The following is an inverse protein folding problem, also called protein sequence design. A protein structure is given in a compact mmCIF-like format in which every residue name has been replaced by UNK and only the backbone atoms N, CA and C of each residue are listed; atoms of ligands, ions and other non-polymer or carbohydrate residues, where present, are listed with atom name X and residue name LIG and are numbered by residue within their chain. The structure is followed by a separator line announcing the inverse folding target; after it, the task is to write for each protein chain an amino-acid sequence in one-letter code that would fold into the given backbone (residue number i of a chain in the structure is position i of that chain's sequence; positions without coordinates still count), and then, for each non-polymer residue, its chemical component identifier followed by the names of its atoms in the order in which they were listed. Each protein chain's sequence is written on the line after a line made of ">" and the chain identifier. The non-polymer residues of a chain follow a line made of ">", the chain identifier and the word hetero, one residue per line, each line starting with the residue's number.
data_IF_535640872580
#
_entry.id   IF_535640872580
#
_cell.length_a   1.000
_cell.length_b   1.000
_cell.length_c   1.000
_cell.angle_alpha   90.00
_cell.angle_beta   90.00
_cell.angle_gamma   90.00
#
_symmetry.space_group_name_H-M   'P 1'
#
loop_
_entity.id
_entity.type
_entity.pdbx_description
1 polymer ?
#
# COMPACT_ATOMS: atom_id res chain seq x y z
N UNK A 1 -9.37 12.64 -5.14
CA UNK A 1 -8.58 12.24 -3.99
C UNK A 1 -8.40 10.60 -4.19
N UNK A 2 -9.77 9.54 -4.23
CA UNK A 2 -9.64 8.26 -4.52
C UNK A 2 -8.94 7.80 -5.47
N UNK A 3 -8.59 8.30 -6.54
CA UNK A 3 -7.73 7.82 -7.76
C UNK A 3 -6.34 8.29 -7.27
N UNK A 4 -5.63 9.20 -6.74
CA UNK A 4 -4.34 9.42 -6.35
C UNK A 4 -3.87 8.51 -5.48
N UNK A 5 -5.19 7.72 -4.48
CA UNK A 5 -4.52 6.83 -3.42
C UNK A 5 -4.50 5.79 -4.47
N UNK A 6 -5.16 5.17 -5.41
CA UNK A 6 -4.95 4.04 -6.13
C UNK A 6 -3.69 4.27 -7.20
N UNK A 7 -3.10 5.01 -7.67
CA UNK A 7 -2.26 5.26 -8.11
C UNK A 7 -0.88 4.83 -7.26
N UNK A 8 -1.01 5.61 -6.08
CA UNK A 8 0.42 5.51 -5.29
C UNK A 8 0.44 4.24 -4.05
N UNK A 9 -0.77 3.40 -3.50
CA UNK A 9 -0.38 2.50 -2.86
C UNK A 9 0.59 1.25 -3.79
N UNK A 10 0.13 1.09 -4.94
CA UNK A 10 0.94 -0.01 -5.64
C UNK A 10 2.91 0.69 -5.56
N UNK A 11 2.68 2.00 -5.85
CA UNK A 11 4.06 2.62 -6.15
C UNK A 11 4.51 2.36 -4.19
N UNK A 12 4.27 2.57 -3.63
CA UNK A 12 4.33 1.83 -1.85
C UNK A 12 4.22 0.80 -1.63
N UNK A 13 3.92 -0.13 -2.22
CA UNK A 13 4.01 -1.46 -1.78
C UNK A 13 5.63 -2.03 -2.71
N UNK A 14 5.58 -1.74 -3.61
CA UNK A 14 6.92 -2.00 -4.26
C UNK A 14 8.48 -0.93 -3.52
N UNK A 15 8.21 -0.14 -3.15
CA UNK A 15 9.28 0.71 -2.48
C UNK A 15 9.18 -0.31 -0.70
N UNK A 16 8.01 -0.67 -0.46
CA UNK A 16 7.94 -1.57 0.92
C UNK A 16 8.39 -2.81 0.85
N UNK A 17 8.62 -3.30 -0.71
CA UNK A 17 9.35 -4.47 -0.88
C UNK A 17 10.88 -4.41 -0.72
N UNK A 18 11.24 -3.36 -1.72
CA UNK A 18 12.66 -2.97 -1.36
C UNK A 18 13.37 -2.76 -0.12
N UNK A 19 12.39 -1.83 0.46
CA UNK A 19 12.70 -1.63 2.38
C UNK A 19 12.81 -2.77 3.25
N UNK A 20 12.38 -4.13 2.76
CA UNK A 20 12.42 -5.19 3.17
C UNK A 20 13.47 -5.95 2.70
N UNK A 21 13.79 -6.19 1.06
CA UNK A 21 15.11 -6.03 0.37
C UNK A 21 16.68 -5.92 1.39
N UNK A 22 16.50 -4.50 1.72
CA UNK A 22 17.80 -3.59 1.93
C UNK A 22 17.62 -3.88 3.58
N UNK A 23 16.36 -4.13 4.18
CA UNK A 23 16.53 -3.98 5.58
C UNK A 23 17.32 -4.56 6.59
N UNK A 24 18.28 -4.74 7.27
CA UNK A 24 19.45 -5.17 8.51
C UNK A 24 18.23 -5.88 9.21
N UNK A 25 17.25 -5.18 10.28
CA UNK A 25 16.38 -5.47 11.24
C UNK A 25 14.89 -5.45 10.57
N UNK A 26 14.60 -6.56 10.11
CA UNK A 26 12.75 -6.45 9.85
C UNK A 26 11.98 -6.19 10.99
N UNK A 27 12.27 -6.37 12.07
CA UNK A 27 11.11 -6.37 13.28
C UNK A 27 11.43 -4.37 13.25
N UNK A 28 12.72 -3.90 13.48
CA UNK A 28 12.40 -2.49 13.33
C UNK A 28 11.48 -1.89 12.32
N UNK A 29 11.93 -2.82 11.31
CA UNK A 29 11.14 -1.93 10.15
C UNK A 29 9.58 -1.83 10.19
N UNK A 30 9.25 -3.29 10.66
CA UNK A 30 7.60 -3.20 10.89
C UNK A 30 7.50 -2.42 12.17
N UNK A 31 8.22 -2.34 13.23
CA UNK A 31 8.04 -1.51 13.85
C UNK A 31 7.89 0.32 14.00
N UNK A 32 9.11 0.52 12.79
CA UNK A 32 8.56 2.06 12.75
C UNK A 32 7.20 2.28 11.86
N UNK A 33 6.92 1.27 10.87
CA UNK A 33 5.65 1.03 10.02
C UNK A 33 4.24 1.32 11.43
N UNK A 34 4.04 0.36 12.11
CA UNK A 34 2.90 0.54 13.40
C UNK A 34 3.04 1.64 13.79
N UNK A 35 4.34 2.35 14.56
CA UNK A 35 4.65 3.20 15.60
C UNK A 35 4.21 4.58 14.53
N UNK A 36 4.26 5.22 13.67
CA UNK A 36 4.06 5.91 12.75
C UNK A 36 2.06 5.62 12.21
N UNK A 37 1.93 4.55 11.71
CA UNK A 37 0.63 4.01 12.13
C UNK A 37 -0.33 4.66 12.86
N UNK A 38 0.48 4.22 14.64
CA UNK A 38 -0.47 4.46 16.04
C UNK A 38 0.22 6.52 15.61
N UNK A 39 0.64 6.71 15.26
CA UNK A 39 1.00 8.40 15.92
C UNK A 39 0.15 8.93 14.91
N UNK A 40 -0.14 8.24 13.51
CA UNK A 40 -1.22 9.33 12.31
C UNK A 40 -2.77 8.96 12.23
N UNK A 41 -2.93 7.85 13.40
CA UNK A 41 -4.13 7.24 13.30
C UNK A 41 -5.25 8.13 13.42
N UNK A 42 -4.88 8.97 14.73
CA UNK A 42 -5.98 9.90 14.86
C UNK A 42 -6.59 11.37 13.77
N UNK A 43 -4.88 12.03 13.16
CA UNK A 43 -5.55 12.38 12.11
C UNK A 43 -5.99 12.16 11.25
N UNK A 44 -5.51 10.82 10.58
CA UNK A 44 -6.44 9.75 9.65
C UNK A 44 -7.58 9.52 9.92
N UNK A 45 -8.29 9.23 10.80
CA UNK A 45 -9.31 8.74 11.50
C UNK A 45 -10.26 10.39 11.82
N UNK A 46 -10.11 11.74 11.90
CA UNK A 46 -10.33 13.01 11.72
C UNK A 46 -10.67 13.09 10.46
N UNK A 47 -9.83 13.02 9.49
CA UNK A 47 -9.99 13.19 7.89
C UNK A 47 -10.96 12.38 7.34
N UNK A 48 -10.98 11.11 7.38
CA UNK A 48 -11.85 10.07 7.02
C UNK A 48 -13.32 9.59 7.74
N UNK A 49 -13.30 10.33 8.73
CA UNK A 49 -14.84 10.77 9.00
C UNK A 49 -15.49 11.90 8.33
N UNK A 50 -14.76 13.02 8.20
CA UNK A 50 -14.72 14.15 7.63
C UNK A 50 -15.49 13.87 6.27
N UNK A 51 -14.73 12.99 5.29
CA UNK A 51 -15.02 12.92 4.00
C UNK A 51 -15.96 11.49 3.98
N UNK A 52 -15.67 10.78 4.37
CA UNK A 52 -16.66 9.62 4.11
C UNK A 52 -18.09 9.80 5.27
N UNK A 53 -17.69 10.04 6.02
CA UNK A 53 -18.87 9.99 7.18
C UNK A 53 -19.00 8.19 7.95
N UNK A 54 -17.92 8.30 8.07
CA UNK A 54 -17.91 6.45 8.20
C UNK A 54 -16.59 6.24 9.39
N UNK A 55 -16.99 5.35 10.56
CA UNK A 55 -16.39 4.68 11.03
C UNK A 55 -14.99 4.51 10.40
N UNK A 56 -13.71 5.06 11.10
CA UNK A 56 -12.30 5.04 10.50
C UNK A 56 -11.97 3.25 9.94
N UNK A 57 -11.16 3.04 9.33
CA UNK A 57 -10.30 1.66 9.54
C UNK A 57 -8.90 2.15 10.00
N UNK A 58 -8.26 0.97 10.12
CA UNK A 58 -6.54 1.51 10.36
C UNK A 58 -6.19 1.80 9.18
N UNK A 59 -5.24 2.75 9.31
CA UNK A 59 -4.37 3.46 7.88
C UNK A 59 -3.65 2.31 7.26
N UNK A 60 -3.32 2.79 6.09
CA UNK A 60 -2.55 2.00 5.04
C UNK A 60 -0.83 1.87 5.85
N UNK A 61 -0.48 2.16 6.53
CA UNK A 61 0.83 2.13 7.27
C UNK A 61 0.69 0.97 8.17
N UNK A 62 -0.88 0.57 8.33
CA UNK A 62 -0.76 -1.07 9.10
C UNK A 62 -0.72 -1.84 7.81
N UNK A 63 -1.31 -2.00 6.84
CA UNK A 63 -1.17 -2.79 5.64
C UNK A 63 0.35 -3.13 5.16
N UNK A 64 0.89 -1.57 5.28
CA UNK A 64 2.42 -1.86 4.65
C UNK A 64 3.24 -2.90 5.70
N UNK A 65 3.05 -2.23 7.09
CA UNK A 65 3.30 -3.91 7.89
C UNK A 65 3.39 -4.58 7.76
N UNK A 66 1.75 -5.38 7.66
CA UNK A 66 1.75 -6.60 7.06
C UNK A 66 1.94 -7.21 5.92
N UNK A 67 2.24 -6.41 5.00
CA UNK A 67 2.50 -6.62 3.58
C UNK A 67 4.14 -7.00 3.60
N UNK A 68 4.92 -6.36 4.20
CA UNK A 68 6.59 -6.45 4.74
C UNK A 68 6.32 -7.80 5.63
N UNK A 69 5.95 -8.21 6.51
CA UNK A 69 5.56 -9.87 6.98
C UNK A 69 5.04 -10.26 5.86
N UNK A 70 4.21 -10.19 5.10
CA UNK A 70 3.99 -11.35 4.46
C UNK A 70 4.60 -11.54 3.12
N UNK A 71 5.66 -10.77 2.70
CA UNK A 71 6.61 -10.66 1.67
C UNK A 71 8.11 -11.46 2.38
N UNK A 72 8.45 -11.05 3.78
CA UNK A 72 9.25 -11.56 4.75
C UNK A 72 9.06 -13.20 4.98
N UNK A 73 7.85 -13.98 5.08
CA UNK A 73 7.27 -14.54 5.48
C UNK A 73 7.77 -15.78 4.06
N UNK A 74 6.68 -15.28 3.02
CA UNK A 74 7.20 -15.86 1.52
C UNK A 74 7.70 -16.24 1.15
N UNK A 75 9.36 -15.74 1.61
CA UNK A 75 11.01 -15.96 1.01
C UNK A 75 11.16 -17.15 2.31
N UNK A 76 10.79 -17.18 3.03
CA UNK A 76 11.05 -18.46 3.85
C UNK A 76 10.29 -19.78 3.40
N UNK A 77 9.77 -19.89 2.59
CA UNK A 77 8.82 -21.02 2.30
C UNK A 77 9.60 -21.29 0.57
N UNK A 78 9.29 -22.47 0.22
CA UNK A 78 9.76 -22.46 -1.46
C UNK A 78 8.46 -23.25 -1.90
N UNK A 79 7.44 -23.85 -1.22
CA UNK A 79 6.05 -24.31 -1.66
C UNK A 79 5.11 -22.69 -2.03
N UNK A 80 4.60 -22.74 -3.45
CA UNK A 80 3.74 -21.62 -3.95
C UNK A 80 2.38 -21.93 -2.86
N UNK A 81 1.50 -22.97 -2.48
CA UNK A 81 0.59 -22.95 -1.82
C UNK A 81 0.86 -22.43 -0.52
N UNK A 82 1.95 -22.57 0.38
CA UNK A 82 2.37 -21.80 1.43
C UNK A 82 2.18 -20.78 1.59
N UNK A 83 3.05 -20.26 0.17
CA UNK A 83 3.21 -18.62 -0.02
C UNK A 83 1.32 -17.42 -0.28
N UNK A 84 0.44 -18.57 -0.50
CA UNK A 84 -0.92 -18.52 -0.56
C UNK A 84 -1.34 -18.73 0.15
N UNK A 85 -0.91 -19.29 0.70
CA UNK A 85 -1.75 -19.53 2.47
C UNK A 85 -1.48 -18.14 3.45
N UNK A 86 0.17 -18.06 3.38
CA UNK A 86 0.70 -16.68 4.12
C UNK A 86 -0.31 -15.35 3.71
N UNK A 87 -0.35 -15.19 2.20
CA UNK A 87 -0.97 -13.97 1.54
C UNK A 87 -2.34 -13.87 2.24
N UNK A 88 -3.06 -15.25 1.94
CA UNK A 88 -4.45 -15.80 2.57
C UNK A 88 -4.75 -15.10 4.16
N UNK A 89 -3.93 -15.55 4.51
CA UNK A 89 -4.40 -15.41 6.41
C UNK A 89 -3.66 -14.03 6.81
N UNK A 90 -2.84 -13.23 6.09
CA UNK A 90 -2.75 -11.89 6.60
C UNK A 90 -3.40 -11.03 6.27
N UNK A 91 -4.39 -11.57 4.80
CA UNK A 91 -5.32 -10.74 4.03
C UNK A 91 -6.70 -10.76 4.93
N UNK A 92 -6.79 -11.88 5.72
CA UNK A 92 -8.33 -12.33 6.48
C UNK A 92 -7.86 -11.44 7.62
N UNK A 93 -6.48 -11.50 8.31
CA UNK A 93 -6.10 -10.85 9.40
C UNK A 93 -6.64 -8.96 9.18
N UNK A 94 -6.02 -8.14 8.19
CA UNK A 94 -6.48 -7.19 7.78
C UNK A 94 -7.68 -6.93 7.24
N UNK A 95 -8.78 -8.02 7.12
CA UNK A 95 -10.18 -7.52 6.81
C UNK A 95 -10.18 -7.44 8.53
N UNK A 96 -10.38 -8.76 9.32
CA UNK A 96 -11.07 -8.79 10.72
C UNK A 96 -10.44 -7.70 11.57
N UNK A 97 -9.22 -7.33 11.48
CA UNK A 97 -8.95 -5.76 12.01
C UNK A 97 -9.46 -4.49 11.82
N UNK A 98 -9.89 -4.46 10.20
CA UNK A 98 -10.54 -3.61 9.49
C UNK A 98 -9.48 -2.77 9.30
N UNK A 99 -7.99 -2.86 8.63
CA UNK A 99 -6.93 -2.44 7.94
C UNK A 99 -8.08 -1.79 6.70
N UNK A 100 -6.99 -0.49 6.05
CA UNK A 100 -7.49 0.37 5.20
C UNK A 100 -7.19 -0.53 3.83
N UNK A 101 -7.63 -1.86 3.92
CA UNK A 101 -7.66 -3.16 2.50
C UNK A 101 -8.94 -3.34 2.26
N UNK A 102 -8.64 -3.37 0.96
CA UNK A 102 -9.76 -4.89 0.26
C UNK A 102 -9.21 -6.24 0.34
N UNK A 103 -9.82 -6.96 -0.06
CA UNK A 103 -9.36 -8.63 -0.04
C UNK A 103 -8.23 -8.37 -0.91
N UNK A 104 -7.81 -7.56 -2.04
CA UNK A 104 -7.01 -7.64 -3.39
C UNK A 104 -6.10 -7.12 -2.67
N UNK A 105 -6.03 -5.94 -1.95
CA UNK A 105 -5.07 -5.18 -1.50
C UNK A 105 -3.26 -6.20 -0.83
N UNK A 106 -3.45 -7.11 -0.27
CA UNK A 106 -2.07 -7.60 0.25
C UNK A 106 -1.38 -8.78 -1.00
N UNK A 107 -2.50 -9.47 -1.70
CA UNK A 107 -1.96 -10.29 -2.97
C UNK A 107 -1.73 -9.14 -3.82
N UNK A 108 -1.91 -7.94 -3.50
CA UNK A 108 -1.22 -6.48 -4.41
C UNK A 108 0.24 -6.38 -4.01
N UNK A 109 0.42 -6.14 -3.31
CA UNK A 109 1.32 -5.93 -2.23
C UNK A 109 2.39 -7.14 -2.16
N UNK A 110 2.10 -8.32 -2.51
CA UNK A 110 2.44 -9.58 -2.64
C UNK A 110 3.55 -9.65 -4.43
N UNK A 111 2.69 -9.36 -5.54
CA UNK A 111 2.87 -9.23 -6.43
C UNK A 111 3.85 -8.44 -6.57
N UNK A 112 3.67 -6.81 -6.40
CA UNK A 112 4.28 -5.85 -6.51
C UNK A 112 6.05 -6.06 -6.12
N UNK A 113 5.65 -6.93 -4.80
CA UNK A 113 7.34 -7.26 -4.15
C UNK A 113 7.90 -8.04 -5.33
N UNK A 114 7.25 -9.22 -6.53
CA UNK A 114 8.27 -9.65 -7.40
C UNK A 114 8.61 -8.53 -8.64
N UNK A 115 8.19 -7.27 -8.81
CA UNK A 115 8.21 -6.71 -9.82
C UNK A 115 9.72 -6.18 -9.84
N UNK A 116 10.61 -6.06 -10.98
CA UNK A 116 11.88 -5.73 -10.90
C UNK A 116 11.90 -4.56 -12.31
N UNK A 117 12.13 -3.90 -12.26
CA UNK A 117 12.62 -2.65 -13.23
C UNK A 117 13.26 -3.02 -14.23
N UNK A 118 13.46 -2.95 -15.31
CA UNK A 118 14.54 -3.16 -16.46
C UNK A 118 14.65 -4.85 -17.05
N UNK A 119 13.50 -5.70 -16.46
CA UNK A 119 12.98 -7.00 -17.01
C UNK A 119 11.42 -6.98 -17.52
N UNK A 120 10.79 -7.31 -18.53
CA UNK A 120 9.97 -7.34 -19.37
C UNK A 120 9.43 -9.04 -18.99
N UNK A 121 8.61 -9.14 -17.87
CA UNK A 121 7.94 -10.52 -17.61
C UNK A 121 6.80 -10.42 -18.03
N UNK A 122 6.48 -10.91 -18.88
CA UNK A 122 5.09 -11.08 -19.30
C UNK A 122 3.84 -11.72 -18.67
N UNK A 123 4.37 -12.56 -17.61
CA UNK A 123 3.56 -13.46 -16.72
C UNK A 123 3.00 -12.28 -15.49
N UNK A 124 3.82 -11.66 -15.07
CA UNK A 124 4.00 -10.53 -13.88
C UNK A 124 2.90 -9.29 -14.43
N UNK A 125 2.64 -8.91 -15.81
CA UNK A 125 2.07 -8.13 -16.24
C UNK A 125 0.29 -8.38 -16.31
N UNK A 126 0.49 -9.61 -16.72
CA UNK A 126 -1.22 -10.35 -17.08
C UNK A 126 -1.41 -10.77 -15.66
N UNK A 127 -0.66 -11.28 -14.57
CA UNK A 127 -1.38 -11.49 -13.43
C UNK A 127 -1.74 -10.15 -12.58
N UNK A 128 -0.75 -8.99 -12.97
CA UNK A 128 -1.08 -7.65 -12.12
C UNK A 128 -2.41 -6.90 -13.06
N UNK A 129 -2.62 -7.11 -14.47
CA UNK A 129 -3.96 -5.72 -15.22
C UNK A 129 -4.73 -6.99 -14.91
N UNK A 130 -4.97 -7.83 -15.16
CA UNK A 130 -6.33 -8.79 -15.44
C UNK A 130 -6.85 -8.31 -14.51
N UNK A 131 -6.25 -8.57 -12.64
CA UNK A 131 -7.44 -8.38 -11.86
C UNK A 131 -8.12 -7.17 -11.88
N UNK A 132 -7.49 -6.00 -11.98
CA UNK A 132 -7.73 -4.35 -12.12
C UNK A 132 -8.91 -4.03 -13.37
N UNK A 133 -8.70 -4.90 -14.53
CA UNK A 133 -9.76 -5.41 -15.35
C UNK A 133 -11.20 -5.67 -15.22
N UNK A 134 -10.91 -6.89 -14.48
CA UNK A 134 -12.17 -7.44 -13.98
C UNK A 134 -12.84 -7.09 -12.84
N UNK A 135 -12.04 -6.27 -11.93
CA UNK A 135 -13.08 -5.69 -10.71
C UNK A 135 -13.56 -4.73 -11.77
N UNK A 136 -13.27 -3.59 -12.89
CA UNK A 136 -14.33 -2.69 -13.43
C UNK A 136 -15.42 -3.40 -14.33
N UNK A 137 -14.96 -4.42 -14.88
CA UNK A 137 -15.89 -5.33 -15.84
C UNK A 137 -17.16 -5.78 -15.06
N UNK A 138 -16.96 -6.32 -13.76
CA UNK A 138 -17.60 -6.71 -12.78
C UNK A 138 -18.52 -5.54 -12.18
N UNK A 139 -18.55 -4.55 -12.40
CA UNK A 139 -18.83 -3.38 -12.25
C UNK A 139 -18.67 -2.56 -10.75
N UNK A 140 -17.16 -2.41 -10.63
CA UNK A 140 -16.45 -2.09 -9.71
C UNK A 140 -15.76 -0.65 -10.59
N UNK A 141 -15.21 0.42 -9.56
CA UNK A 141 -15.28 1.88 -10.15
C UNK A 141 -13.50 1.90 -11.16
N UNK A 142 -14.20 2.42 -12.18
CA UNK A 142 -13.26 2.98 -13.43
C UNK A 142 -11.68 3.74 -12.62
N UNK A 143 -12.05 4.43 -11.25
CA UNK A 143 -10.86 5.15 -10.54
C UNK A 143 -9.86 3.26 -10.70
N UNK A 144 -9.86 2.49 -10.09
CA UNK A 144 -9.04 1.58 -9.64
C UNK A 144 -8.13 1.02 -10.76
N UNK A 145 -8.03 1.47 -12.50
CA UNK A 145 -7.58 1.49 -13.55
C UNK A 145 -6.37 2.67 -13.07
N UNK A 146 -6.50 3.36 -12.25
CA UNK A 146 -5.10 4.49 -12.27
C UNK A 146 -4.39 3.74 -11.58
N UNK A 147 -4.57 2.61 -10.91
CA UNK A 147 -3.19 2.09 -10.17
C UNK A 147 -2.46 0.99 -11.20
N UNK A 148 -2.75 0.94 -12.38
CA UNK A 148 -2.12 0.04 -13.38
C UNK A 148 -0.76 0.85 -14.29
N UNK A 149 -1.11 2.29 -13.97
CA UNK A 149 0.25 3.05 -14.38
C UNK A 149 1.12 2.70 -13.39
N UNK A 150 1.04 2.49 -12.18
CA UNK A 150 2.13 2.75 -10.94
C UNK A 150 3.73 2.09 -11.59
N UNK A 151 3.43 0.81 -11.93
CA UNK A 151 4.62 -0.43 -12.80
C UNK A 151 5.44 0.47 -13.93
N UNK A 152 4.42 1.37 -14.51
CA UNK A 152 5.50 2.33 -15.66
C UNK A 152 5.86 3.68 -14.90
N UNK A 153 5.68 4.42 -13.87
CA UNK A 153 6.88 5.07 -13.25
C UNK A 153 7.72 4.71 -12.42
N UNK A 154 7.92 3.25 -11.97
CA UNK A 154 9.02 2.42 -11.70
C UNK A 154 9.63 1.78 -13.10
N UNK A 155 9.29 2.04 -14.10
CA UNK A 155 10.08 1.37 -15.03
C UNK A 155 11.29 2.52 -14.90
N UNK A 156 10.65 4.12 -15.20
CA UNK A 156 11.47 4.90 -15.09
C UNK A 156 12.00 5.50 -13.91
N UNK A 157 12.18 4.90 -12.96
CA UNK A 157 13.12 5.36 -11.73
C UNK A 157 14.39 5.02 -12.55
N UNK A 158 15.25 5.68 -11.90
CA UNK A 158 16.81 5.82 -12.51
C UNK A 158 17.96 4.82 -11.66
N UNK A 159 17.05 3.95 -11.02
CA UNK A 159 18.04 2.67 -9.46
C UNK A 159 17.95 3.14 -8.44
N UNK A 160 18.41 4.68 -8.25
CA UNK A 160 19.01 5.17 -6.99
C UNK A 160 18.23 5.43 -6.26
N UNK A 161 19.07 5.01 -4.86
CA UNK A 161 17.92 5.70 -3.50
C UNK A 161 17.93 6.96 -3.17
N UNK A 162 16.67 7.50 -3.22
CA UNK A 162 16.44 9.11 -2.99
C UNK A 162 16.63 9.35 -1.54
N UNK A 163 16.68 10.57 -1.42
CA UNK A 163 17.09 11.29 -0.55
C UNK A 163 16.57 10.77 0.62
N UNK A 164 17.80 9.95 2.04
CA UNK A 164 17.47 9.80 3.33
C UNK A 164 17.33 10.54 4.13
N UNK A 165 16.17 11.17 3.96
CA UNK A 165 15.35 12.54 5.01
C UNK A 165 14.42 11.26 5.93
N UNK A 166 14.93 11.86 7.55
CA UNK A 166 14.22 12.11 8.18
C UNK A 166 12.79 12.39 8.63
N UNK A 167 12.64 13.59 7.78
CA UNK A 167 11.44 14.40 7.55
C UNK A 167 10.39 13.82 6.69
N UNK A 168 10.58 12.38 5.76
CA UNK A 168 9.63 12.06 5.23
C UNK A 168 9.00 11.01 5.84
N UNK A 169 9.04 10.88 6.93
CA UNK A 169 8.24 10.02 7.36
C UNK A 169 7.17 11.04 8.45
N UNK A 170 7.37 12.25 7.95
CA UNK A 170 6.36 13.31 8.36
C UNK A 170 5.37 13.45 7.41
N UNK A 171 5.29 13.33 5.98
CA UNK A 171 4.86 13.37 5.07
C UNK A 171 3.78 13.04 4.94
N UNK A 172 3.37 11.66 5.44
CA UNK A 172 1.96 10.84 6.15
C UNK A 172 1.04 11.47 6.93
N UNK A 173 1.71 12.22 7.78
CA UNK A 173 0.48 12.89 8.71
C UNK A 173 0.75 14.26 8.27
N UNK A 174 1.32 15.02 7.53
CA UNK A 174 1.24 16.02 7.45
C UNK A 174 0.42 16.08 6.33
N UNK A 175 0.42 15.64 5.03
CA UNK A 175 -0.67 15.25 3.79
C UNK A 175 -1.86 14.99 4.06
N UNK A 176 -2.00 14.38 5.12
CA UNK A 176 -3.16 13.97 5.88
C UNK A 176 -3.86 15.19 6.69
N UNK A 177 -3.08 16.24 7.47
CA UNK A 177 -3.49 17.45 8.15
C UNK A 177 -3.88 18.48 6.81
N UNK A 178 -2.90 19.20 6.22
CA UNK A 178 -3.22 19.68 4.86
C UNK A 178 -4.50 19.52 4.15
N UNK A 179 -5.12 18.17 3.80
CA UNK A 179 -6.22 18.00 3.49
C UNK A 179 -7.29 18.15 4.09
N UNK A 180 -7.27 17.74 5.77
CA UNK A 180 -8.25 17.68 6.84
C UNK A 180 -8.39 20.07 6.97
N UNK A 181 -7.49 20.72 6.87
CA UNK A 181 -7.09 22.05 6.40
C UNK A 181 -8.09 22.92 5.59
N UNK A 182 -7.53 22.22 4.50
CA UNK A 182 -8.22 22.57 2.86
C UNK A 182 -9.77 22.23 3.02
N UNK A 183 -10.31 21.19 3.60
CA UNK A 183 -11.59 20.90 3.77
C UNK A 183 -12.64 21.70 4.56
N UNK A 184 -11.92 21.72 6.11
CA UNK A 184 -12.51 22.72 7.09
C UNK A 184 -12.46 24.19 6.80
N UNK A 185 -11.76 24.48 5.78
CA UNK A 185 -11.95 26.29 4.87
C UNK A 185 -12.78 26.19 4.19
N UNK A 186 -13.02 24.69 3.28
CA UNK A 186 -13.98 24.84 2.19
C UNK A 186 -15.48 24.63 2.74
N UNK A 187 -15.56 24.03 3.97
CA UNK A 187 -17.07 23.72 4.96
C UNK A 187 -17.16 25.43 5.40
N UNK A 188 -16.39 26.31 5.81
CA UNK A 188 -16.75 27.46 6.42
C UNK A 188 -17.27 28.64 5.69
N UNK A 189 -17.39 28.67 4.11
CA UNK A 189 -17.84 29.44 3.43
C UNK A 189 -18.55 28.52 1.97
#
# INVERSE_FOLDING_TARGET
>A
MVALGRLSFPLFAWLAAQGENYTSNIWNYVFRLILLGVISQPIYSHVYSLIFSATPPLNILFVLAAGVMVIRLSKQVNNGLLKGAIVLLFTTIAIVARFEAGFFTLPLVYIMSKFHPGQFDFKWWVVYIVPHILYVALGGSVIELAGIIAPVFICLHNGEAGIKTRWFYLFYPVHLGVIAGVKWFLTMY
#
